data_IF_557282130805
#
_entry.id   IF_557282130805
#
_cell.length_a   1.000
_cell.length_b   1.000
_cell.length_c   1.000
_cell.angle_alpha   90.00
_cell.angle_beta   90.00
_cell.angle_gamma   90.00
#
_symmetry.space_group_name_H-M   'P 1'
#
loop_
_entity.id
_entity.type
_entity.pdbx_description
1 polymer ?
#
# COMPACT_ATOMS: atom_id res chain seq x y z
N UNK A 1 -2.23 -19.65 -18.42
CA UNK A 1 -3.32 -21.05 -17.62
C UNK A 1 -3.98 -20.12 -16.48
N UNK A 2 -5.18 -20.62 -17.10
CA UNK A 2 -6.13 -20.29 -15.93
C UNK A 2 -7.10 -21.35 -15.99
N UNK A 3 -8.25 -21.38 -14.64
CA UNK A 3 -9.35 -22.06 -14.63
C UNK A 3 -10.48 -22.44 -14.99
N UNK A 4 -10.90 -23.24 -16.16
CA UNK A 4 -12.72 -22.19 -16.19
C UNK A 4 -13.50 -23.48 -15.75
N UNK A 5 -14.49 -22.86 -15.21
CA UNK A 5 -15.76 -23.75 -14.05
C UNK A 5 -16.56 -23.28 -15.50
N UNK A 6 -17.49 -24.88 -15.50
CA UNK A 6 -18.66 -25.34 -16.87
C UNK A 6 -19.54 -25.67 -15.60
N UNK A 7 -21.05 -25.14 -16.26
CA UNK A 7 -22.42 -26.21 -16.04
C UNK A 7 -22.94 -26.40 -16.86
N UNK A 8 -23.42 -27.58 -16.98
CA UNK A 8 -24.48 -28.29 -17.96
C UNK A 8 -24.26 -27.15 -19.68
N UNK A 9 -22.98 -27.20 -19.89
CA UNK A 9 -22.25 -26.59 -21.12
C UNK A 9 -22.03 -25.08 -21.08
N UNK A 10 -22.36 -24.64 -20.28
CA UNK A 10 -22.87 -23.19 -20.05
C UNK A 10 -21.65 -22.40 -19.17
N UNK A 11 -20.48 -21.90 -19.31
CA UNK A 11 -19.53 -21.01 -18.94
C UNK A 11 -19.77 -20.37 -17.21
N UNK A 12 -19.74 -20.87 -16.25
CA UNK A 12 -20.25 -20.57 -15.23
C UNK A 12 -19.36 -18.99 -14.18
N UNK A 13 -18.48 -18.98 -14.96
CA UNK A 13 -17.44 -18.08 -13.82
C UNK A 13 -15.97 -17.91 -14.73
N UNK A 14 -15.26 -16.42 -14.35
CA UNK A 14 -14.14 -15.99 -15.11
C UNK A 14 -13.36 -16.49 -13.84
N UNK A 15 -12.30 -17.53 -14.89
CA UNK A 15 -11.04 -18.34 -14.39
C UNK A 15 -10.21 -17.52 -13.41
N UNK A 16 -9.44 -18.12 -11.99
CA UNK A 16 -8.51 -17.71 -11.66
C UNK A 16 -7.55 -17.64 -12.01
N UNK A 17 -6.40 -17.22 -12.68
CA UNK A 17 -5.23 -17.18 -13.23
C UNK A 17 -4.77 -17.88 -12.18
N UNK A 18 -3.86 -18.69 -12.96
CA UNK A 18 -3.18 -20.09 -12.47
C UNK A 18 -1.53 -19.56 -12.76
N UNK A 19 -1.52 -18.82 -14.06
CA UNK A 19 0.23 -18.52 -14.35
C UNK A 19 -0.55 -17.47 -15.52
N UNK A 20 0.94 -16.40 -15.40
CA UNK A 20 0.75 -15.51 -16.62
C UNK A 20 2.04 -15.24 -16.92
N UNK A 21 2.43 -15.44 -18.37
CA UNK A 21 4.00 -14.64 -18.58
C UNK A 21 3.67 -14.15 -19.38
N UNK A 22 4.45 -12.64 -19.64
CA UNK A 22 4.68 -11.96 -20.75
C UNK A 22 5.90 -11.04 -21.02
N UNK A 23 6.22 -10.56 -21.63
CA UNK A 23 7.75 -9.94 -22.32
C UNK A 23 7.42 -8.66 -22.85
N UNK A 24 8.28 -7.70 -22.36
CA UNK A 24 8.55 -6.46 -22.64
C UNK A 24 9.97 -5.79 -22.37
N UNK A 25 10.25 -5.06 -23.48
CA UNK A 25 11.39 -4.67 -23.51
C UNK A 25 12.69 -5.42 -23.04
N UNK A 26 12.37 -6.69 -23.85
CA UNK A 26 13.43 -7.78 -23.47
C UNK A 26 13.32 -8.74 -22.23
N UNK A 27 12.55 -8.02 -21.53
CA UNK A 27 12.58 -9.11 -20.35
C UNK A 27 11.26 -9.65 -19.81
N UNK A 28 11.21 -10.90 -19.74
CA UNK A 28 10.62 -11.82 -19.67
C UNK A 28 9.81 -11.59 -18.18
N UNK A 29 8.85 -11.32 -17.39
CA UNK A 29 7.93 -11.51 -16.37
C UNK A 29 7.25 -12.64 -16.59
N UNK A 30 7.02 -13.63 -15.27
CA UNK A 30 6.16 -14.32 -14.94
C UNK A 30 5.50 -14.53 -13.83
N UNK A 31 4.61 -15.04 -13.64
CA UNK A 31 3.68 -15.22 -12.40
C UNK A 31 2.76 -16.56 -11.90
N UNK A 32 2.81 -16.95 -11.06
CA UNK A 32 2.29 -18.26 -10.61
C UNK A 32 1.72 -18.01 -9.38
N UNK A 33 0.38 -18.51 -10.02
CA UNK A 33 -0.55 -18.53 -8.35
C UNK A 33 -0.29 -19.58 -7.76
N UNK A 34 -0.14 -19.31 -6.12
CA UNK A 34 -0.06 -20.44 -5.38
C UNK A 34 -0.75 -20.12 -4.17
N UNK A 35 -1.39 -21.46 -3.43
CA UNK A 35 -2.48 -21.74 -2.46
C UNK A 35 -1.50 -22.47 -1.17
N UNK A 36 -2.12 -21.46 -0.42
CA UNK A 36 -1.26 -22.44 1.31
C UNK A 36 -2.23 -21.45 2.47
N UNK A 37 -2.80 -22.63 3.22
CA UNK A 37 -3.65 -22.26 4.03
C UNK A 37 -5.38 -21.34 3.47
N UNK A 38 -5.64 -21.90 2.69
CA UNK A 38 -6.75 -20.85 1.93
C UNK A 38 -6.49 -19.79 1.36
N UNK A 39 -5.05 -18.62 1.64
CA UNK A 39 -4.57 -17.78 0.92
C UNK A 39 -4.02 -17.99 -0.56
N UNK A 40 -4.78 -17.45 -1.60
CA UNK A 40 -3.84 -17.70 -2.92
C UNK A 40 -3.07 -16.42 -3.31
N UNK A 41 -1.73 -16.44 -3.53
CA UNK A 41 -1.01 -15.43 -4.11
C UNK A 41 -0.12 -15.59 -5.05
N UNK A 42 0.14 -14.63 -5.72
CA UNK A 42 1.24 -14.70 -6.75
C UNK A 42 2.60 -14.78 -6.70
N UNK A 43 3.80 -15.43 -7.20
CA UNK A 43 4.58 -15.54 -6.93
C UNK A 43 6.06 -15.71 -8.48
N UNK A 44 6.90 -14.67 -8.15
CA UNK A 44 7.63 -15.14 -9.62
C UNK A 44 8.24 -16.63 -9.96
N UNK A 45 9.22 -16.84 -10.76
CA UNK A 45 9.89 -18.46 -10.80
C UNK A 45 10.78 -18.79 -9.86
N UNK A 46 11.52 -17.60 -9.54
CA UNK A 46 11.79 -17.71 -7.88
C UNK A 46 11.38 -17.93 -6.65
N UNK A 47 10.27 -18.17 -6.13
CA UNK A 47 9.05 -18.29 -5.46
C UNK A 47 9.16 -16.73 -4.54
N UNK A 48 9.64 -15.44 -5.58
CA UNK A 48 9.39 -14.23 -4.69
C UNK A 48 7.53 -13.74 -5.44
N UNK A 49 7.59 -13.32 -4.00
CA UNK A 49 6.28 -12.35 -3.97
C UNK A 49 5.85 -11.32 -4.92
N UNK A 50 4.76 -11.58 -5.78
CA UNK A 50 4.39 -10.60 -6.80
C UNK A 50 3.22 -9.23 -6.57
N UNK A 51 3.09 -9.45 -5.02
CA UNK A 51 2.72 -8.78 -4.60
C UNK A 51 3.29 -7.68 -4.32
N UNK A 52 3.50 -6.36 -4.53
CA UNK A 52 3.81 -5.12 -4.59
C UNK A 52 3.50 -4.72 -3.08
N UNK A 53 4.94 -4.79 -2.36
CA UNK A 53 4.67 -4.54 -0.71
C UNK A 53 4.44 -3.13 -0.65
N UNK A 54 4.28 -2.04 -1.53
CA UNK A 54 4.11 -0.89 -1.06
C UNK A 54 2.78 -0.05 -2.03
N UNK A 55 2.11 0.53 -2.28
CA UNK A 55 1.96 1.75 -2.95
C UNK A 55 2.51 3.01 -3.03
N UNK A 56 3.01 3.52 -4.41
CA UNK A 56 3.88 4.60 -4.08
C UNK A 56 2.53 5.68 -3.35
N UNK A 57 1.45 6.07 -3.49
CA UNK A 57 0.29 7.03 -3.64
C UNK A 57 -0.69 6.31 -2.56
N UNK A 58 -0.45 6.58 -1.36
CA UNK A 58 -1.64 6.21 -0.55
C UNK A 58 -2.48 7.39 -0.60
N UNK A 59 -3.16 8.18 -1.32
CA UNK A 59 -4.47 9.04 -1.39
C UNK A 59 -4.34 9.42 -3.07
N UNK A 60 -4.86 8.50 -3.78
CA UNK A 60 -5.39 8.61 -5.15
C UNK A 60 -5.42 9.75 -5.63
N UNK A 61 -5.21 10.58 -6.46
CA UNK A 61 -5.13 11.97 -7.31
C UNK A 61 -4.61 13.06 -6.43
N UNK A 62 -4.13 12.94 -5.22
CA UNK A 62 -3.31 14.13 -4.88
C UNK A 62 -2.69 14.12 -4.96
N UNK A 63 -2.29 16.31 -5.13
CA UNK A 63 -0.76 16.59 -5.62
C UNK A 63 0.07 16.25 -4.73
N UNK A 64 1.14 16.26 -5.10
CA UNK A 64 2.51 16.20 -4.03
C UNK A 64 3.05 17.87 -4.04
N UNK A 65 2.76 18.28 -2.90
CA UNK A 65 3.02 19.58 -2.70
C UNK A 65 4.38 19.75 -1.76
N UNK A 66 4.84 18.78 -1.40
CA UNK A 66 6.15 19.09 -0.60
C UNK A 66 7.32 17.27 -0.77
N UNK A 67 8.33 17.32 -0.69
CA UNK A 67 9.46 16.31 -0.89
C UNK A 67 9.76 16.12 0.65
N UNK A 68 10.28 14.56 0.67
CA UNK A 68 11.70 14.53 1.34
C UNK A 68 12.96 15.20 1.46
N UNK A 69 13.44 15.70 2.06
CA UNK A 69 14.54 16.40 2.49
C UNK A 69 14.92 17.55 3.29
N UNK A 70 15.79 18.13 3.33
CA UNK A 70 15.84 19.61 3.98
C UNK A 70 15.41 20.74 3.12
N UNK A 71 14.44 21.27 4.45
CA UNK A 71 13.96 22.38 3.32
C UNK A 71 13.47 23.51 4.63
N UNK A 72 13.42 24.60 3.90
CA UNK A 72 13.33 25.97 5.35
C UNK A 72 12.10 25.67 5.56
N UNK A 73 12.01 25.84 7.15
CA UNK A 73 10.94 25.63 7.64
C UNK A 73 9.78 27.21 7.51
N UNK A 74 8.53 26.65 7.22
CA UNK A 74 7.96 28.07 6.87
C UNK A 74 7.44 29.18 7.82
N UNK A 75 7.46 28.71 9.64
CA UNK A 75 7.26 29.40 10.67
C UNK A 75 8.72 29.42 11.22
N UNK A 76 9.69 29.21 11.14
CA UNK A 76 11.31 29.27 11.67
C UNK A 76 12.26 29.73 10.65
N UNK A 77 11.82 29.62 9.57
CA UNK A 77 13.09 30.48 8.87
C UNK A 77 13.96 29.94 8.48
N UNK A 78 14.26 28.38 9.63
CA UNK A 78 15.61 27.75 9.35
C UNK A 78 15.44 26.64 8.61
N UNK A 79 16.70 26.19 8.20
CA UNK A 79 16.84 24.34 7.13
C UNK A 79 16.59 23.47 8.17
N UNK A 80 15.46 22.68 7.98
CA UNK A 80 15.02 21.32 8.91
C UNK A 80 15.06 20.26 7.75
N UNK A 81 14.85 19.28 8.11
CA UNK A 81 14.89 17.89 7.93
C UNK A 81 12.77 17.57 7.57
N UNK A 82 12.83 17.55 6.55
CA UNK A 82 11.38 16.86 6.24
C UNK A 82 11.06 15.35 6.31
N UNK A 83 10.71 14.80 7.57
CA UNK A 83 10.87 12.74 7.47
C UNK A 83 10.17 12.51 6.60
N UNK A 84 8.89 13.04 5.87
CA UNK A 84 7.81 12.80 5.03
C UNK A 84 8.01 13.25 3.63
N UNK A 85 6.50 12.99 2.90
CA UNK A 85 6.00 13.73 1.63
C UNK A 85 4.84 14.36 2.52
N UNK A 86 4.31 15.56 1.86
CA UNK A 86 3.36 16.00 1.51
C UNK A 86 1.98 15.75 0.58
N UNK A 87 0.93 15.52 0.89
CA UNK A 87 0.07 15.19 -0.21
C UNK A 87 -1.01 16.54 -0.15
N UNK A 88 -1.59 17.45 -0.91
CA UNK A 88 -2.41 18.16 -0.69
C UNK A 88 -3.30 17.66 -1.22
N UNK A 89 -4.64 17.37 -0.19
CA UNK A 89 -5.96 16.69 -0.18
C UNK A 89 -7.00 17.58 0.96
N UNK A 90 -8.34 17.56 -0.21
CA UNK A 90 -9.32 17.86 0.59
C UNK A 90 -9.52 17.37 2.26
N UNK A 91 -9.72 17.93 3.35
CA UNK A 91 -10.46 17.55 4.82
C UNK A 91 -11.33 16.67 4.39
N UNK A 92 -11.11 15.16 5.06
CA UNK A 92 -11.76 13.93 4.73
C UNK A 92 -11.41 13.24 3.25
N UNK A 93 -10.32 13.59 2.14
CA UNK A 93 -9.70 12.84 1.12
C UNK A 93 -9.83 11.20 1.89
N UNK A 94 -10.21 10.10 1.67
CA UNK A 94 -9.50 8.75 1.81
C UNK A 94 -8.31 8.51 1.88
N UNK A 95 -7.63 8.16 3.04
CA UNK A 95 -5.99 7.72 2.69
C UNK A 95 -6.07 5.78 3.36
N UNK A 96 -5.07 5.30 1.91
CA UNK A 96 -4.74 4.34 2.23
C UNK A 96 -3.61 3.59 2.49
N UNK A 97 -3.70 2.46 3.87
CA UNK A 97 -2.26 1.87 3.91
C UNK A 97 -1.82 1.81 2.38
N UNK A 98 -0.52 2.00 2.64
CA UNK A 98 0.85 1.91 1.61
C UNK A 98 0.43 0.67 1.64
N UNK A 99 0.53 -0.39 2.49
CA UNK A 99 0.79 -2.17 2.23
C UNK A 99 -0.60 -2.69 3.06
N UNK A 100 0.17 -4.09 2.64
CA UNK A 100 -0.48 -4.89 4.33
C UNK A 100 0.44 -4.26 5.73
N UNK A 101 -0.26 -4.47 6.73
CA UNK A 101 0.61 -3.86 7.83
C UNK A 101 -0.83 -4.29 9.39
N UNK A 102 0.05 -4.36 10.46
CA UNK A 102 -0.52 -4.31 11.71
C UNK A 102 -0.64 -2.60 12.51
N UNK A 103 -1.68 -2.37 12.84
CA UNK A 103 -2.09 -0.60 13.42
C UNK A 103 -1.08 -1.04 14.68
N UNK A 104 -0.03 -0.10 14.51
CA UNK A 104 1.04 0.15 15.32
C UNK A 104 0.25 1.27 17.13
N UNK A 105 0.02 2.40 16.14
CA UNK A 105 -0.67 3.40 16.71
C UNK A 105 -1.70 3.86 16.16
N UNK A 106 -2.73 4.41 16.88
CA UNK A 106 -3.79 5.33 16.53
C UNK A 106 -4.06 6.26 17.37
N UNK A 107 -3.86 7.39 17.32
CA UNK A 107 -3.91 8.46 18.00
C UNK A 107 -3.50 9.68 18.32
N UNK A 108 -3.71 11.04 18.58
CA UNK A 108 -3.21 12.21 19.03
C UNK A 108 -1.45 12.61 19.38
N UNK A 109 -0.28 12.92 18.46
CA UNK A 109 1.02 13.37 18.32
C UNK A 109 1.37 14.41 18.03
N UNK A 110 1.39 15.31 19.34
CA UNK A 110 1.84 16.74 18.86
C UNK A 110 1.47 17.51 17.93
N UNK A 111 2.86 17.69 16.79
CA UNK A 111 3.20 18.17 15.81
C UNK A 111 2.73 17.47 14.32
N UNK A 112 2.24 16.47 14.59
CA UNK A 112 1.23 15.43 13.48
C UNK A 112 -0.38 15.67 13.72
N UNK A 113 -0.99 15.54 14.87
CA UNK A 113 -2.39 16.16 15.22
C UNK A 113 -2.63 14.41 15.16
N UNK A 114 -3.77 14.45 14.27
CA UNK A 114 -4.50 12.95 14.53
C UNK A 114 -3.15 11.91 13.87
N UNK A 115 -2.74 10.92 13.87
CA UNK A 115 -1.79 9.55 13.30
C UNK A 115 -1.90 8.76 13.26
N UNK A 116 -1.73 7.74 12.37
CA UNK A 116 -1.73 6.28 12.57
C UNK A 116 -0.34 5.76 12.31
N UNK A 117 0.46 4.80 12.63
CA UNK A 117 1.43 4.40 12.47
C UNK A 117 1.24 2.81 12.15
N UNK A 118 1.91 2.34 11.15
CA UNK A 118 1.63 1.31 10.53
C UNK A 118 2.99 0.53 10.77
N UNK A 119 2.90 -0.84 10.74
CA UNK A 119 4.09 -1.77 10.72
C UNK A 119 3.89 -2.46 9.72
N UNK A 120 4.37 -2.63 8.98
CA UNK A 120 4.75 -3.68 7.87
C UNK A 120 5.61 -5.12 8.01
N UNK A 121 6.22 -5.43 9.35
CA UNK A 121 7.41 -5.91 9.59
C UNK A 121 8.50 -6.03 8.69
N UNK A 122 9.79 -6.30 9.21
CA UNK A 122 11.31 -5.81 8.84
C UNK A 122 11.75 -5.16 9.35
N UNK A 123 10.91 -4.21 10.14
CA UNK A 123 11.78 -2.73 10.16
C UNK A 123 11.02 -1.62 10.03
N UNK A 124 10.25 -2.19 8.76
CA UNK A 124 8.98 -1.14 8.03
C UNK A 124 8.13 -0.79 8.39
N UNK A 125 7.90 0.69 8.93
CA UNK A 125 6.77 1.56 9.44
C UNK A 125 6.44 2.55 8.31
N UNK A 126 4.95 2.72 8.35
CA UNK A 126 4.49 4.17 7.73
C UNK A 126 3.64 4.87 8.84
N UNK A 127 3.86 6.24 8.54
CA UNK A 127 3.21 7.29 9.17
C UNK A 127 2.43 7.84 8.46
N UNK A 128 0.46 8.06 8.80
CA UNK A 128 0.06 8.70 8.24
C UNK A 128 -0.64 10.05 9.32
N UNK A 129 0.38 11.44 9.07
CA UNK A 129 -0.56 12.64 9.96
C UNK A 129 -1.25 13.51 9.02
N UNK A 130 -2.03 14.49 10.27
CA UNK A 130 -2.40 15.46 9.51
C UNK A 130 -4.02 15.07 9.42
N UNK A 131 -4.40 13.56 9.97
CA UNK A 131 -5.92 13.27 9.87
C UNK A 131 -6.81 14.09 10.15
N UNK A 132 -8.13 14.12 9.60
CA UNK A 132 -9.15 14.98 9.69
C UNK A 132 -9.94 13.47 11.08
N UNK A 133 -10.17 12.69 10.79
CA UNK A 133 -10.80 11.75 11.40
C UNK A 133 -9.91 10.50 11.64
N UNK A 134 -9.71 9.75 12.31
CA UNK A 134 -9.80 8.09 11.98
C UNK A 134 -11.14 7.30 11.70
N UNK A 135 -10.67 6.27 10.73
CA UNK A 135 -11.78 5.03 10.34
C UNK A 135 -11.97 4.64 11.73
N UNK A 136 -12.65 3.14 11.49
CA UNK A 136 -12.80 2.17 12.55
C UNK A 136 -11.74 1.47 12.85
N UNK A 137 -10.54 1.80 13.00
CA UNK A 137 -9.01 1.13 13.20
C UNK A 137 -9.20 1.19 14.65
N UNK A 138 -8.09 0.15 15.44
CA UNK A 138 -7.88 -0.25 16.39
C UNK A 138 -5.93 -0.48 16.69
N UNK A 139 -5.88 -0.16 17.31
CA UNK A 139 -4.08 -0.64 17.70
C UNK A 139 -4.41 -2.30 17.73
N UNK A 140 -3.81 -2.70 16.82
CA UNK A 140 -3.48 -4.30 16.70
C UNK A 140 -3.99 -4.76 15.85
N UNK A 141 -4.57 -4.04 14.64
CA UNK A 141 -5.60 -4.72 13.49
C UNK A 141 -4.72 -4.69 12.31
N UNK A 142 -5.24 -6.06 11.89
CA UNK A 142 -4.41 -6.11 10.26
C UNK A 142 -5.71 -6.19 9.28
#
# INVERSE_FOLDING_TARGET
>A
VMDETWREGEKVDTSKILAATFTTGGKTYSGFRFDRNGKSEYYDINGRSLKKSFIRMPIPFARLSSTFGARKHPVLGKMRMHKGVDYAARTGTPIMAAGDARVQFAGVQRGYGNVVILDHGRGHTTLYGHMSRFANIKTGQR
#
